data_IF_025915837540
#
_entry.id   IF_025915837540
#
_cell.length_a   1.000
_cell.length_b   1.000
_cell.length_c   1.000
_cell.angle_alpha   90.00
_cell.angle_beta   90.00
_cell.angle_gamma   90.00
#
_symmetry.space_group_name_H-M   'P 1'
#
loop_
_entity.id
_entity.type
_entity.pdbx_description
1 polymer ?
#
# COMPACT_ATOMS: atom_id res chain seq x y z
N UNK A 1 -8.09 18.14 -21.92
CA UNK A 1 -8.37 17.41 -20.36
C UNK A 1 -6.86 16.20 -19.74
N UNK A 2 -6.74 16.82 -18.74
CA UNK A 2 -5.54 15.99 -18.20
C UNK A 2 -6.26 14.51 -18.41
N UNK A 3 -5.19 13.76 -18.71
CA UNK A 3 -5.07 12.21 -18.94
C UNK A 3 -5.03 11.84 -17.62
N UNK A 4 -6.27 10.48 -17.39
CA UNK A 4 -6.36 10.43 -16.39
C UNK A 4 -5.25 9.81 -15.49
N UNK A 5 -4.95 9.79 -14.13
CA UNK A 5 -3.65 8.92 -13.42
C UNK A 5 -4.11 7.33 -13.37
N UNK A 6 -3.17 6.61 -14.24
CA UNK A 6 -3.15 5.03 -14.48
C UNK A 6 -3.01 4.65 -13.12
N UNK A 7 -4.21 4.26 -12.87
CA UNK A 7 -4.15 3.18 -11.13
C UNK A 7 -4.50 1.99 -11.97
N UNK A 8 -3.60 1.05 -11.06
CA UNK A 8 -4.29 -0.42 -10.58
C UNK A 8 -5.65 -0.96 -9.79
N UNK A 9 -7.00 -0.64 -9.96
CA UNK A 9 -8.10 -0.34 -9.71
C UNK A 9 -7.86 -1.99 -8.99
N UNK A 10 -8.73 -2.12 -8.25
CA UNK A 10 -9.26 -3.15 -7.10
C UNK A 10 -10.95 -3.11 -6.70
N UNK A 11 -11.10 -4.09 -6.48
CA UNK A 11 -12.37 -4.54 -6.01
C UNK A 11 -12.71 -4.88 -4.94
N UNK A 12 -12.44 -4.01 -4.10
CA UNK A 12 -12.81 -4.64 -2.02
C UNK A 12 -14.05 -3.98 -1.41
N UNK A 13 -14.90 -4.27 -2.56
CA UNK A 13 -16.31 -3.95 -1.88
C UNK A 13 -17.32 -2.88 -2.41
N UNK A 14 -18.35 -3.05 -2.51
CA UNK A 14 -19.62 -2.33 -2.53
C UNK A 14 -19.10 -0.47 -1.56
N UNK A 15 -18.57 0.47 -1.98
CA UNK A 15 -18.72 1.79 -1.51
C UNK A 15 -17.21 1.82 -1.50
N UNK A 16 -15.98 0.83 -1.62
CA UNK A 16 -14.68 1.37 -1.74
C UNK A 16 -14.25 1.83 -2.79
N UNK A 17 -12.90 2.50 -2.61
CA UNK A 17 -12.30 2.73 -4.13
C UNK A 17 -11.11 2.60 -3.12
N UNK A 18 -10.21 1.80 -4.15
CA UNK A 18 -8.83 0.91 -3.69
C UNK A 18 -7.91 0.83 -4.98
N UNK A 19 -7.11 0.99 -5.07
CA UNK A 19 -5.95 0.76 -5.96
C UNK A 19 -4.56 1.23 -6.26
N UNK A 20 -4.01 0.69 -7.07
CA UNK A 20 -1.97 1.11 -7.01
C UNK A 20 -1.88 2.01 -7.81
N UNK A 21 -1.17 3.04 -7.89
CA UNK A 21 -0.77 3.82 -8.53
C UNK A 21 0.10 3.45 -9.36
N UNK A 22 0.13 3.32 -10.96
CA UNK A 22 1.53 3.70 -11.27
C UNK A 22 2.66 4.83 -11.04
N UNK A 23 4.32 4.26 -12.51
CA UNK A 23 4.61 5.83 -12.15
C UNK A 23 4.05 6.56 -13.47
N UNK A 24 3.27 6.22 -14.19
CA UNK A 24 2.73 7.22 -15.08
C UNK A 24 1.76 8.33 -14.67
N UNK A 25 1.63 9.27 -15.56
CA UNK A 25 0.87 10.26 -15.31
C UNK A 25 1.03 11.60 -14.45
N UNK A 26 1.97 11.40 -14.06
CA UNK A 26 2.47 12.50 -13.01
C UNK A 26 3.35 14.31 -13.43
N UNK A 27 3.93 14.93 -12.94
CA UNK A 27 4.98 16.11 -13.42
C UNK A 27 6.16 15.99 -13.61
N UNK A 28 7.03 15.23 -12.77
CA UNK A 28 8.31 14.97 -12.38
C UNK A 28 8.72 14.74 -13.40
N UNK A 29 9.91 14.69 -13.22
CA UNK A 29 11.04 14.67 -14.22
C UNK A 29 12.35 13.78 -14.04
N UNK A 30 13.49 13.30 -14.60
CA UNK A 30 14.26 12.61 -14.82
C UNK A 30 14.09 11.22 -14.51
N UNK A 31 14.94 11.01 -12.48
CA UNK A 31 14.70 9.47 -12.35
C UNK A 31 13.13 8.99 -11.36
N UNK A 32 12.45 10.47 -11.26
CA UNK A 32 11.10 10.68 -10.96
C UNK A 32 10.23 10.78 -11.70
N UNK A 33 10.45 10.54 -13.01
CA UNK A 33 9.37 10.94 -14.34
C UNK A 33 8.21 9.40 -13.70
N UNK A 34 7.48 10.20 -13.97
CA UNK A 34 6.18 10.82 -14.08
C UNK A 34 5.55 10.95 -12.89
N UNK A 35 4.93 10.69 -11.91
CA UNK A 35 3.91 10.54 -11.06
C UNK A 35 4.92 9.62 -9.51
N UNK A 36 5.75 10.76 -9.26
CA UNK A 36 6.52 10.69 -8.06
C UNK A 36 5.38 10.97 -7.27
N UNK A 37 5.09 10.03 -5.77
CA UNK A 37 4.49 10.77 -4.56
C UNK A 37 5.60 11.01 -3.23
N UNK A 38 6.60 10.53 -3.47
CA UNK A 38 7.40 10.59 -2.32
C UNK A 38 7.94 12.09 -2.16
N UNK A 39 8.13 12.39 -0.97
CA UNK A 39 8.62 13.52 0.02
C UNK A 39 10.03 13.08 0.46
N UNK A 40 10.33 12.26 0.84
CA UNK A 40 11.17 11.52 1.20
C UNK A 40 12.82 10.95 0.22
N UNK A 41 12.53 11.84 -0.82
CA UNK A 41 13.36 11.34 -2.23
C UNK A 41 14.08 12.96 -2.19
N UNK A 42 14.46 12.76 -3.16
CA UNK A 42 15.57 14.50 -3.51
C UNK A 42 14.65 14.48 -5.37
N UNK A 43 13.00 14.82 -4.85
CA UNK A 43 12.46 15.00 -6.10
C UNK A 43 11.80 16.87 -5.98
N UNK A 44 11.34 17.31 -6.73
CA UNK A 44 10.84 19.24 -6.55
C UNK A 44 8.92 18.81 -5.74
N UNK A 45 9.45 19.19 -4.76
CA UNK A 45 8.14 19.39 -3.75
C UNK A 45 6.92 19.96 -4.53
N UNK A 46 6.84 20.66 -5.37
CA UNK A 46 5.88 21.27 -6.04
C UNK A 46 5.47 20.30 -6.88
N UNK A 47 6.44 19.64 -7.68
CA UNK A 47 5.63 18.34 -8.52
C UNK A 47 5.31 17.24 -7.55
N UNK A 48 5.55 16.80 -6.35
CA UNK A 48 5.03 16.18 -5.61
C UNK A 48 3.92 16.28 -5.37
N UNK A 49 3.76 17.54 -4.50
CA UNK A 49 2.27 18.16 -4.47
C UNK A 49 1.17 18.13 -5.60
N UNK A 50 1.89 18.42 -6.95
CA UNK A 50 0.54 18.36 -7.87
C UNK A 50 0.60 16.82 -8.17
N UNK A 51 1.42 16.13 -8.03
CA UNK A 51 1.04 14.35 -8.11
C UNK A 51 0.40 13.82 -7.31
N UNK A 52 0.02 14.56 -5.64
CA UNK A 52 -0.66 14.00 -5.06
C UNK A 52 -1.74 14.17 -5.05
N UNK A 53 -1.79 15.68 -5.46
CA UNK A 53 -3.18 16.37 -5.70
C UNK A 53 -4.04 15.42 -6.98
N UNK A 54 -3.20 15.07 -8.02
CA UNK A 54 -3.99 13.87 -9.01
C UNK A 54 -4.37 12.71 -8.36
N UNK A 55 -3.84 12.23 -7.51
CA UNK A 55 -4.10 10.76 -6.74
C UNK A 55 -5.26 11.32 -6.16
N UNK A 56 -5.11 12.15 -5.66
CA UNK A 56 -6.25 12.50 -4.95
C UNK A 56 -7.28 13.12 -5.23
N UNK A 57 -7.81 13.53 -6.64
CA UNK A 57 -8.75 13.76 -7.45
C UNK A 57 -9.30 12.35 -7.65
N UNK A 58 -8.57 11.61 -8.37
CA UNK A 58 -8.76 10.04 -8.31
C UNK A 58 -9.78 9.08 -7.02
N UNK A 59 -8.97 9.19 -6.38
CA UNK A 59 -9.26 8.82 -4.37
C UNK A 59 -11.07 9.44 -4.41
N UNK A 60 -11.19 10.56 -4.64
CA UNK A 60 -12.22 11.48 -4.43
C UNK A 60 -12.20 12.56 -2.82
N UNK A 61 -10.74 12.64 -3.07
CA UNK A 61 -10.97 13.78 -1.68
C UNK A 61 -9.35 13.49 -1.44
N UNK A 62 -8.45 14.72 -0.30
CA UNK A 62 -7.53 14.85 0.21
C UNK A 62 -7.08 13.77 0.60
N UNK A 63 -6.15 13.21 0.94
CA UNK A 63 -5.14 12.04 0.68
C UNK A 63 -3.66 12.33 2.10
N UNK A 64 -4.03 11.16 2.93
CA UNK A 64 -2.93 11.11 3.71
C UNK A 64 -1.90 9.94 3.71
N UNK A 65 -0.50 10.11 3.95
CA UNK A 65 0.29 9.55 3.35
C UNK A 65 0.66 9.01 5.19
N UNK A 66 0.90 7.86 5.48
CA UNK A 66 1.98 7.56 6.27
C UNK A 66 3.20 7.72 6.37
N UNK A 67 4.01 8.51 7.08
CA UNK A 67 5.52 8.59 7.50
C UNK A 67 6.25 7.42 7.78
N UNK A 68 6.49 6.24 6.83
CA UNK A 68 7.11 5.01 7.28
C UNK A 68 8.27 5.33 7.71
N UNK A 69 8.19 4.25 8.50
CA UNK A 69 10.02 3.77 9.00
C UNK A 69 10.40 2.16 9.06
N UNK A 70 9.14 1.69 8.45
CA UNK A 70 9.64 0.33 8.10
C UNK A 70 9.32 -0.41 9.66
N UNK A 71 8.45 0.09 10.78
CA UNK A 71 8.00 -0.83 11.37
C UNK A 71 6.97 -1.30 11.17
N UNK A 72 5.91 -1.46 12.33
CA UNK A 72 4.47 -1.86 12.78
C UNK A 72 3.31 -1.52 13.38
N UNK A 73 3.98 -0.13 13.56
CA UNK A 73 2.40 0.73 13.92
C UNK A 73 1.57 1.21 12.92
N UNK A 74 0.51 0.84 13.46
CA UNK A 74 -0.67 1.62 12.39
C UNK A 74 -1.64 2.59 13.47
N UNK A 75 -1.64 3.51 12.47
CA UNK A 75 -2.76 4.79 13.25
C UNK A 75 -3.60 5.13 12.42
N UNK A 76 -4.86 5.77 13.50
CA UNK A 76 -6.35 6.15 13.24
C UNK A 76 -6.16 6.85 12.45
N UNK A 77 -6.71 7.83 11.23
CA UNK A 77 -7.23 8.45 10.94
C UNK A 77 -8.49 9.33 10.75
N UNK A 78 -8.17 10.44 11.67
CA UNK A 78 -9.65 10.40 11.93
C UNK A 78 -10.16 11.43 10.91
N UNK A 79 -11.94 11.53 10.40
CA UNK A 79 -12.34 12.34 9.72
C UNK A 79 -12.33 13.90 9.75
N UNK A 80 -12.30 14.52 8.83
CA UNK A 80 -11.83 16.06 9.01
C UNK A 80 -10.15 16.93 9.45
N UNK A 81 -9.13 15.31 9.45
CA UNK A 81 -7.78 15.65 9.61
C UNK A 81 -7.83 15.70 7.94
N UNK A 82 -6.73 16.88 7.80
CA UNK A 82 -5.81 16.92 6.35
C UNK A 82 -4.72 16.20 6.18
N UNK A 83 -4.12 16.00 4.96
CA UNK A 83 -2.99 14.99 4.41
C UNK A 83 -1.80 15.00 5.36
N UNK A 84 -1.97 16.47 6.07
CA UNK A 84 -0.68 16.47 7.22
C UNK A 84 -0.80 15.70 8.67
N UNK A 85 -1.97 15.44 8.67
CA UNK A 85 -1.96 14.60 10.00
C UNK A 85 -1.50 14.18 10.80
N UNK A 86 -1.37 14.83 12.21
CA UNK A 86 0.31 14.17 13.12
C UNK A 86 0.50 12.69 13.46
N UNK A 87 -1.26 12.45 13.38
CA UNK A 87 -1.25 10.49 13.66
C UNK A 87 -0.52 9.96 13.04
N UNK A 88 0.14 10.36 11.35
CA UNK A 88 0.17 9.52 10.25
C UNK A 88 1.66 9.60 9.97
N UNK A 89 2.19 10.37 11.32
CA UNK A 89 4.05 10.42 11.54
C UNK A 89 4.46 9.25 12.20
N UNK A 90 5.42 8.25 11.63
CA UNK A 90 6.33 7.29 12.23
C UNK A 90 5.51 5.78 12.40
N UNK A 91 4.75 5.93 11.26
CA UNK A 91 3.60 4.56 11.10
C UNK A 91 3.97 3.95 9.60
N UNK A 92 3.61 2.29 9.85
CA UNK A 92 3.63 1.77 8.37
C UNK A 92 2.22 1.32 8.06
N UNK A 93 1.51 1.83 8.44
CA UNK A 93 0.45 1.85 8.21
C UNK A 93 -1.27 2.75 8.62
N UNK A 94 -2.05 2.66 8.21
CA UNK A 94 -3.09 4.21 8.33
C UNK A 94 -4.38 2.79 8.44
N UNK A 95 -5.02 3.06 9.30
CA UNK A 95 -6.99 3.00 9.60
C UNK A 95 -7.82 4.48 8.92
N UNK A 96 -8.84 4.30 8.36
CA UNK A 96 -9.31 5.30 8.39
C UNK A 96 -10.79 4.76 8.40
N UNK A 97 -11.79 5.87 8.87
CA UNK A 97 -13.13 5.01 8.44
C UNK A 97 -14.28 6.00 7.18
N UNK A 98 -14.88 6.12 7.04
CA UNK A 98 -15.73 6.59 5.52
C UNK A 98 -15.40 7.59 5.27
N UNK A 99 -14.98 8.19 4.19
CA UNK A 99 -15.23 9.92 4.07
C UNK A 99 -13.51 10.15 3.81
N UNK A 100 -12.65 9.33 4.52
CA UNK A 100 -11.21 9.11 4.36
C UNK A 100 -9.96 8.53 3.39
N UNK A 101 -9.50 9.09 2.84
CA UNK A 101 -8.43 8.41 1.57
C UNK A 101 -7.00 8.29 2.91
N UNK A 102 -6.56 7.31 2.24
CA UNK A 102 -5.46 7.23 3.07
C UNK A 102 -4.09 6.07 1.98
N UNK A 103 -3.02 6.44 2.72
CA UNK A 103 -2.34 5.63 1.80
C UNK A 103 -1.18 5.34 1.54
N UNK A 104 -0.19 4.71 1.43
CA UNK A 104 1.54 4.47 1.98
C UNK A 104 2.05 3.92 0.56
N UNK A 105 3.53 4.94 0.34
CA UNK A 105 4.25 4.88 -0.72
C UNK A 105 5.35 3.25 -0.44
N UNK A 106 5.64 2.81 -1.74
CA UNK A 106 6.50 2.27 -2.04
C UNK A 106 7.11 2.03 -3.45
N UNK A 107 8.50 1.47 -3.14
CA UNK A 107 9.19 1.20 -4.56
C UNK A 107 10.12 -0.27 -3.93
N UNK A 108 9.27 -1.30 -4.24
CA UNK A 108 9.90 -2.43 -3.88
C UNK A 108 8.38 -3.27 -2.69
N UNK A 109 8.40 -2.73 -1.53
CA UNK A 109 8.01 -3.09 -0.55
C UNK A 109 6.53 -2.96 -0.95
N UNK A 110 6.10 -4.14 -0.15
CA UNK A 110 4.00 -4.35 -0.51
C UNK A 110 3.64 -3.69 0.06
N UNK A 111 2.63 -2.86 -1.18
CA UNK A 111 1.64 -2.16 -0.53
C UNK A 111 0.33 -3.02 -0.12
N UNK A 112 -0.66 -3.07 1.09
CA UNK A 112 -1.06 -3.93 1.22
C UNK A 112 -2.38 -3.20 1.83
N UNK A 113 -3.61 -3.36 0.96
CA UNK A 113 -5.21 -2.15 1.37
C UNK A 113 -6.09 -3.67 2.05
N UNK A 114 -6.68 -2.88 2.59
CA UNK A 114 -7.79 -3.52 3.47
C UNK A 114 -8.79 -3.13 3.44
N UNK A 115 -10.28 -3.88 3.78
CA UNK A 115 -11.32 -3.10 3.63
C UNK A 115 -12.45 -3.89 4.32
N UNK A 116 -13.49 -3.58 5.38
CA UNK A 116 -14.63 -3.89 5.57
C UNK A 116 -15.15 -4.38 4.10
N UNK A 117 -16.19 -5.47 3.88
CA UNK A 117 -16.55 -5.51 2.72
C UNK A 117 -17.97 -4.50 3.06
N UNK A 118 -18.56 -4.08 4.16
CA UNK A 118 -19.43 -3.34 4.26
C UNK A 118 -19.34 -1.83 4.02
N UNK A 119 -17.78 -1.32 4.07
CA UNK A 119 -17.43 0.45 3.60
C UNK A 119 -17.05 0.78 4.59
N UNK A 120 -17.16 0.03 6.28
CA UNK A 120 -17.11 0.97 7.67
C UNK A 120 -15.38 1.57 7.54
N UNK A 121 -15.08 0.58 7.41
CA UNK A 121 -13.09 0.68 7.79
C UNK A 121 -12.53 0.35 6.34
N UNK A 122 -10.96 1.18 5.98
CA UNK A 122 -10.30 1.05 5.42
C UNK A 122 -8.97 0.88 6.28
N UNK A 123 -7.95 0.33 5.45
CA UNK A 123 -6.59 0.47 5.83
C UNK A 123 -5.30 0.15 4.63
N UNK A 124 -4.61 1.31 4.61
CA UNK A 124 -2.96 1.42 3.60
C UNK A 124 -1.93 0.73 4.68
N UNK A 125 -1.13 -0.04 4.31
CA UNK A 125 -0.15 -1.01 5.18
C UNK A 125 0.81 -0.98 4.30
N UNK A 126 2.01 -0.41 4.49
CA UNK A 126 3.69 -0.64 4.32
C UNK A 126 4.07 -2.06 4.61
N UNK A 127 4.18 -2.55 3.91
CA UNK A 127 4.29 -4.48 4.39
C UNK A 127 6.13 -4.20 3.26
N UNK A 128 7.36 -3.65 4.62
CA UNK A 128 8.52 -4.02 3.80
C UNK A 128 9.17 -5.26 4.87
N UNK A 129 10.05 -5.73 4.68
CA UNK A 129 10.78 -6.88 5.04
C UNK A 129 10.69 -6.55 6.94
N UNK A 130 11.31 -5.49 7.57
CA UNK A 130 11.29 -5.22 8.56
C UNK A 130 9.95 -5.25 9.21
N UNK A 131 8.82 -4.31 8.67
CA UNK A 131 7.85 -4.29 9.32
C UNK A 131 6.99 -5.77 9.23
N UNK A 132 7.21 -6.41 8.22
CA UNK A 132 6.20 -7.84 8.36
C UNK A 132 7.28 -9.15 9.09
N UNK A 133 8.02 -8.76 9.02
CA UNK A 133 8.97 -9.75 10.25
C UNK A 133 8.05 -9.07 11.76
N UNK A 134 8.19 -7.98 11.79
CA UNK A 134 7.82 -7.20 13.12
C UNK A 134 6.19 -7.32 13.32
N UNK A 135 5.27 -7.74 12.38
CA UNK A 135 4.03 -7.85 12.44
C UNK A 135 2.96 -6.78 11.88
N UNK A 136 3.29 -5.77 11.15
CA UNK A 136 3.06 -4.68 10.74
C UNK A 136 1.29 -4.94 10.13
N UNK A 137 1.03 -6.21 9.54
CA UNK A 137 -0.10 -6.54 8.83
C UNK A 137 -1.01 -7.65 10.06
N UNK A 138 -0.43 -8.08 10.82
CA UNK A 138 -1.07 -8.70 12.18
C UNK A 138 -1.76 -7.05 12.70
N UNK A 139 -0.74 -6.29 13.12
CA UNK A 139 -1.68 -4.97 13.66
C UNK A 139 -2.64 -4.20 12.97
N UNK A 140 -2.32 -4.49 11.09
CA UNK A 140 -3.33 -3.40 10.93
C UNK A 140 -4.96 -4.60 11.02
N UNK A 141 -4.86 -5.56 10.72
CA UNK A 141 -6.23 -6.45 11.21
C UNK A 141 -6.37 -6.67 12.42
N UNK A 142 -5.69 -6.27 13.78
CA UNK A 142 -6.43 -5.77 14.66
C UNK A 142 -6.53 -4.98 15.18
N UNK A 143 -6.05 -3.97 14.41
CA UNK A 143 -6.49 -2.27 14.30
C UNK A 143 -8.08 -2.38 13.47
N UNK A 144 -8.54 -2.84 12.92
CA UNK A 144 -9.62 -2.81 11.84
C UNK A 144 -10.62 -3.61 12.98
N UNK A 145 -10.30 -5.03 13.34
CA UNK A 145 -11.01 -5.67 14.72
C UNK A 145 -11.18 -4.62 15.87
N UNK A 146 -10.62 -3.55 16.02
CA UNK A 146 -10.66 -2.71 17.30
C UNK A 146 -12.05 -1.84 16.71
N UNK A 147 -11.69 -1.24 15.42
CA UNK A 147 -12.87 -0.49 14.55
C UNK A 147 -14.06 -1.49 14.42
N UNK A 148 -14.44 -2.79 14.94
CA UNK A 148 -15.44 -3.35 14.52
C UNK A 148 -15.45 -4.15 13.49
N UNK A 149 -14.40 -4.36 12.64
CA UNK A 149 -14.61 -4.95 11.67
C UNK A 149 -13.77 -6.69 11.70
N UNK A 150 -14.32 -7.85 12.09
CA UNK A 150 -14.07 -8.79 12.20
C UNK A 150 -12.77 -9.58 11.05
N UNK A 151 -11.77 -10.25 10.99
CA UNK A 151 -11.19 -10.64 10.15
C UNK A 151 -11.67 -11.81 8.89
N UNK A 152 -13.06 -11.84 9.67
CA UNK A 152 -13.18 -12.59 7.98
C UNK A 152 -14.11 -11.94 7.48
N UNK A 153 -14.77 -10.79 7.78
CA UNK A 153 -15.11 -9.46 6.96
C UNK A 153 -13.82 -8.76 6.05
N UNK A 154 -13.21 -9.13 6.25
CA UNK A 154 -11.70 -8.41 5.53
C UNK A 154 -11.91 -8.20 4.15
N UNK A 155 -11.62 -7.87 3.00
CA UNK A 155 -11.13 -8.22 1.72
C UNK A 155 -9.93 -7.18 1.69
N UNK A 156 -8.98 -8.49 0.56
CA UNK A 156 -7.63 -7.55 1.29
C UNK A 156 -7.03 -7.68 -0.43
N UNK A 157 -5.92 -6.85 -0.40
CA UNK A 157 -5.36 -7.45 -1.87
C UNK A 157 -3.61 -6.90 -1.37
N UNK A 158 -3.44 -7.39 -2.26
CA UNK A 158 -1.66 -7.51 -2.24
C UNK A 158 -0.92 -6.87 -3.50
N UNK A 159 -0.56 -5.26 -3.18
CA UNK A 159 -0.34 -5.24 -4.62
C UNK A 159 1.27 -5.18 -5.12
N UNK A 160 1.70 -4.58 -6.19
CA UNK A 160 2.71 -4.73 -6.96
C UNK A 160 3.66 -4.33 -5.90
N UNK A 161 5.25 -5.71 -5.79
CA UNK A 161 6.42 -5.60 -5.36
C UNK A 161 7.38 -6.09 -6.09
N UNK A 162 8.91 -6.54 -5.59
CA UNK A 162 9.67 -6.81 -5.38
C UNK A 162 9.10 -8.25 -5.52
N UNK A 163 9.46 -9.39 -5.87
CA UNK A 163 8.60 -10.75 -6.53
C UNK A 163 10.18 -11.48 -5.74
N UNK A 164 9.88 -13.08 -5.11
CA UNK A 164 10.58 -13.68 -4.79
C UNK A 164 12.21 -14.01 -5.54
N UNK A 165 11.67 -14.36 -6.88
CA UNK A 165 12.75 -14.30 -7.74
C UNK A 165 13.32 -12.88 -7.87
N UNK A 166 13.16 -11.81 -7.56
CA UNK A 166 13.71 -10.79 -7.89
C UNK A 166 14.62 -10.44 -6.49
N UNK A 167 14.01 -10.81 -5.28
CA UNK A 167 14.85 -9.90 -3.89
C UNK A 167 15.36 -10.45 -3.05
N UNK A 168 16.74 -10.53 -3.89
CA UNK A 168 18.44 -10.84 -3.43
C UNK A 168 18.37 -9.81 -2.34
N UNK A 169 19.14 -11.08 -1.17
CA UNK A 169 19.43 -11.10 0.09
C UNK A 169 20.64 -11.47 0.48
N UNK A 170 21.38 -11.53 1.85
CA UNK A 170 22.30 -11.92 2.63
C UNK A 170 21.79 -13.43 3.04
N UNK A 171 22.35 -14.86 3.09
CA UNK A 171 22.02 -15.90 3.19
C UNK A 171 21.02 -15.68 4.91
N UNK A 172 21.86 -15.19 5.74
CA UNK A 172 21.90 -14.64 7.14
C UNK A 172 20.58 -14.49 7.42
N UNK A 173 20.30 -13.26 6.45
CA UNK A 173 18.67 -12.57 6.53
C UNK A 173 17.65 -12.94 5.98
N UNK A 174 18.04 -13.87 5.10
CA UNK A 174 16.80 -14.64 4.51
C UNK A 174 16.28 -15.75 5.39
N UNK A 175 17.56 -16.34 6.42
CA UNK A 175 17.19 -17.40 6.88
C UNK A 175 16.69 -16.45 8.47
N UNK A 176 16.59 -15.55 8.63
CA UNK A 176 16.57 -14.57 10.08
C UNK A 176 14.97 -14.48 9.75
N UNK A 177 14.69 -14.14 8.69
CA UNK A 177 12.71 -13.76 8.08
C UNK A 177 12.23 -14.32 8.06
N UNK A 178 12.45 -15.71 7.52
CA UNK A 178 11.89 -17.06 7.21
C UNK A 178 11.90 -17.69 8.62
N UNK A 179 12.67 -17.46 9.70
CA UNK A 179 12.39 -17.83 11.41
C UNK A 179 11.58 -17.63 11.65
N UNK A 180 10.96 -16.05 11.10
CA UNK A 180 9.58 -15.61 11.63
C UNK A 180 8.55 -15.84 10.41
N UNK A 181 8.74 -15.70 9.32
CA UNK A 181 7.65 -16.20 8.44
C UNK A 181 8.52 -16.99 7.39
N UNK A 182 7.40 -17.92 7.51
CA UNK A 182 8.51 -18.69 6.68
C UNK A 182 7.75 -19.07 5.36
N UNK A 183 7.01 -18.61 5.23
CA UNK A 183 6.47 -18.43 3.74
C UNK A 183 7.42 -17.08 2.81
N UNK A 184 8.26 -16.46 3.28
CA UNK A 184 8.98 -15.63 2.71
C UNK A 184 10.15 -16.27 2.15
N UNK A 185 10.35 -17.24 2.38
CA UNK A 185 11.84 -17.87 1.86
C UNK A 185 11.82 -18.33 0.65
N UNK A 186 12.70 -17.67 -0.15
CA UNK A 186 12.66 -17.66 -1.76
C UNK A 186 14.33 -18.45 -2.00
N UNK A 187 14.25 -18.26 -3.55
CA UNK A 187 15.82 -17.71 -4.09
C UNK A 187 15.58 -17.24 -5.40
N UNK A 188 16.37 -16.50 -6.07
CA UNK A 188 16.34 -15.57 -7.11
C UNK A 188 16.51 -16.60 -8.68
N UNK A 189 15.78 -16.07 -9.46
CA UNK A 189 16.17 -16.80 -10.69
C UNK A 189 17.50 -17.22 -11.40
N UNK A 190 18.75 -16.24 -10.52
CA UNK A 190 20.01 -16.67 -10.30
C UNK A 190 20.61 -17.41 -9.26
N UNK A 191 19.76 -18.03 -8.51
CA UNK A 191 20.18 -19.16 -7.62
C UNK A 191 20.71 -18.52 -6.30
N UNK A 192 20.67 -17.66 -5.84
CA UNK A 192 20.77 -16.87 -4.48
C UNK A 192 19.81 -16.65 -3.55
N UNK A 193 20.12 -16.69 -2.19
CA UNK A 193 19.36 -16.23 -0.99
C UNK A 193 18.11 -15.20 -1.54
N UNK A 194 16.99 -15.53 -1.40
CA UNK A 194 16.32 -14.19 -2.08
C UNK A 194 15.07 -14.32 -0.81
N UNK A 195 13.53 -13.13 -0.81
CA UNK A 195 12.32 -13.04 0.21
C UNK A 195 11.53 -13.10 -0.70
N UNK A 196 10.09 -13.63 -0.76
CA UNK A 196 9.12 -13.56 -1.01
C UNK A 196 8.21 -12.69 0.05
N UNK A 197 8.23 -11.61 0.09
CA UNK A 197 7.66 -10.44 0.89
C UNK A 197 5.86 -10.92 0.92
N UNK A 198 5.64 -10.90 -0.85
CA UNK A 198 4.33 -11.03 -0.86
C UNK A 198 3.61 -12.02 -0.48
N UNK A 199 4.38 -13.52 -0.55
CA UNK A 199 4.06 -14.59 0.02
C UNK A 199 4.12 -14.65 1.44
N UNK A 200 4.57 -13.91 2.07
CA UNK A 200 4.85 -13.67 3.46
C UNK A 200 3.75 -12.83 4.01
N UNK A 201 3.10 -11.95 2.91
CA UNK A 201 2.13 -11.02 3.41
C UNK A 201 0.64 -12.06 3.06
N UNK A 202 0.62 -12.93 2.06
CA UNK A 202 -0.40 -13.75 1.90
C UNK A 202 -0.62 -14.64 3.03
N UNK A 203 0.50 -14.94 3.75
CA UNK A 203 0.48 -16.21 4.90
C UNK A 203 -0.23 -15.75 5.99
N UNK A 204 0.49 -14.40 6.32
CA UNK A 204 0.09 -13.68 7.57
C UNK A 204 -1.28 -13.23 7.29
N UNK A 205 -1.77 -13.13 6.04
CA UNK A 205 -3.37 -12.72 6.13
C UNK A 205 -4.23 -13.81 6.66
N UNK A 206 -3.78 -14.90 6.03
CA UNK A 206 -4.72 -16.52 5.68
C UNK A 206 -4.32 -16.63 7.34
N UNK A 207 -3.60 -16.33 7.79
CA UNK A 207 -3.41 -16.95 9.48
C UNK A 207 -4.02 -16.33 10.34
N UNK A 208 -4.04 -14.72 10.31
CA UNK A 208 -5.33 -13.37 10.54
C UNK A 208 -6.43 -14.05 10.10
N UNK A 209 -6.90 -15.15 9.82
CA UNK A 209 -8.69 -15.22 9.63
C UNK A 209 -8.79 -14.39 8.37
N UNK A 210 -7.94 -13.80 7.66
CA UNK A 210 -8.49 -12.85 6.29
C UNK A 210 -8.68 -13.52 5.12
N UNK A 211 -9.56 -14.16 4.71
CA UNK A 211 -10.37 -15.33 3.48
C UNK A 211 -10.23 -14.77 2.09
N UNK A 212 -10.34 -13.25 1.97
CA UNK A 212 -10.48 -13.43 0.61
C UNK A 212 -9.38 -11.78 0.06
N UNK A 213 -8.42 -12.56 -0.48
CA UNK A 213 -7.39 -11.55 -0.67
C UNK A 213 -7.04 -11.86 -2.04
N UNK A 214 -6.90 -10.47 -2.70
CA UNK A 214 -6.76 -10.54 -4.04
C UNK A 214 -5.10 -10.05 -4.12
N UNK A 215 -4.58 -10.56 -5.58
CA UNK A 215 -3.11 -10.38 -5.56
C UNK A 215 -2.80 -9.22 -6.87
N UNK A 216 -2.19 -8.85 -6.96
CA UNK A 216 -1.49 -8.27 -8.19
C UNK A 216 -0.61 -8.80 -8.98
N UNK A 217 -0.43 -9.14 -9.62
CA UNK A 217 1.11 -10.25 -9.82
C UNK A 217 2.20 -9.22 -11.11
N UNK A 218 2.23 -8.26 -10.53
CA UNK A 218 3.27 -7.55 -10.82
C UNK A 218 4.79 -7.44 -9.89
N UNK A 219 5.71 -8.10 -10.56
CA UNK A 219 7.40 -7.63 -10.00
C UNK A 219 7.92 -6.15 -10.26
N UNK A 220 7.60 -5.57 -9.45
CA UNK A 220 8.26 -3.77 -9.39
C UNK A 220 9.57 -3.71 -10.37
N UNK A 221 10.39 -4.75 -9.67
CA UNK A 221 11.78 -4.83 -10.71
C UNK A 221 12.13 -5.24 -11.92
N UNK A 222 10.60 -5.66 -12.41
CA UNK A 222 11.09 -6.73 -13.84
C UNK A 222 9.55 -5.46 -14.44
N UNK A 223 8.34 -5.46 -13.98
CA UNK A 223 7.60 -4.48 -14.82
C UNK A 223 7.60 -2.69 -14.23
N UNK A 224 7.99 -2.06 -15.87
CA UNK A 224 8.48 -0.72 -16.15
C UNK A 224 7.18 0.41 -15.59
N UNK A 225 6.16 -0.26 -14.89
CA UNK A 225 4.89 0.72 -15.29
C UNK A 225 5.16 1.23 -13.41
N UNK A 226 6.06 0.34 -12.51
CA UNK A 226 6.18 0.72 -10.77
C UNK A 226 7.92 1.27 -10.78
N UNK A 227 8.24 2.17 -10.12
CA UNK A 227 9.21 2.42 -9.66
C UNK A 227 9.60 1.20 -8.71
N UNK A 228 10.99 1.01 -8.62
CA UNK A 228 11.72 0.24 -7.80
C UNK A 228 13.01 0.52 -7.83
N UNK A 229 13.23 1.11 -6.38
CA UNK A 229 14.28 0.90 -5.59
C UNK A 229 15.16 0.33 -6.12
N UNK A 230 15.25 -1.73 -6.14
CA UNK A 230 16.32 -2.31 -5.99
C UNK A 230 16.66 -2.45 -7.59
N UNK A 231 16.35 -1.85 -8.82
CA UNK A 231 16.24 -1.70 -9.97
C UNK A 231 17.07 -0.09 -10.18
N UNK A 232 16.84 1.07 -9.23
CA UNK A 232 17.69 2.14 -9.22
C UNK A 232 19.16 2.04 -8.93
N UNK A 233 18.72 1.36 -7.70
CA UNK A 233 20.55 1.10 -7.09
C UNK A 233 21.17 -0.29 -7.98
N UNK A 234 20.62 -0.94 -8.58
CA UNK A 234 21.79 -1.45 -9.44
C UNK A 234 22.28 -0.84 -10.49
N UNK A 235 21.85 0.49 -11.30
CA UNK A 235 21.98 1.37 -11.99
C UNK A 235 22.94 2.81 -11.16
N UNK A 236 23.24 2.68 -10.05
CA UNK A 236 23.75 3.81 -9.32
C UNK A 236 22.83 4.91 -9.14
N UNK A 237 21.25 4.89 -9.42
CA UNK A 237 20.51 5.89 -9.80
C UNK A 237 19.51 5.98 -8.17
N UNK A 238 18.40 6.87 -8.46
CA UNK A 238 17.45 7.00 -7.16
C UNK A 238 15.99 6.45 -8.13
N UNK A 239 15.20 6.78 -7.17
CA UNK A 239 13.96 6.54 -7.68
C UNK A 239 12.42 6.73 -7.42
N UNK A 240 11.41 7.34 -7.81
CA UNK A 240 10.15 8.06 -6.95
C UNK A 240 9.59 7.22 -6.07
N UNK A 241 8.57 7.18 -5.94
CA UNK A 241 7.40 6.46 -4.83
C UNK A 241 6.62 6.38 -5.55
N UNK A 242 5.06 4.93 -5.54
CA UNK A 242 3.70 4.44 -5.61
C UNK A 242 3.43 4.68 -4.94
N UNK A 243 2.36 4.63 -4.86
CA UNK A 243 1.09 4.12 -3.70
C UNK A 243 -0.13 3.13 -3.65
N UNK A 244 0.01 2.67 -2.41
CA UNK A 244 -1.69 1.70 -2.49
C UNK A 244 -2.27 2.80 -1.77
N UNK A 245 -3.38 3.18 -2.83
CA UNK A 245 -4.37 3.96 -1.99
C UNK A 245 -6.25 3.53 -1.44
N UNK A 246 -6.82 3.64 -0.62
CA UNK A 246 -7.49 3.12 -0.56
C UNK A 246 -8.99 4.50 0.09
N UNK A 247 -10.00 4.15 0.19
CA UNK A 247 -11.24 5.13 0.72
C UNK A 247 -12.12 4.25 1.16
N UNK A 248 -12.91 4.45 1.92
CA UNK A 248 -14.17 4.46 2.12
C UNK A 248 -15.53 5.43 1.82
N UNK A 249 -16.06 5.43 1.00
CA UNK A 249 -17.46 6.06 0.27
C UNK A 249 -18.41 6.14 0.92
N UNK A 250 -18.51 5.50 2.23
CA UNK A 250 -19.61 5.32 2.81
C UNK A 250 -21.04 5.32 2.12
N UNK A 251 -21.37 4.90 0.90
CA UNK A 251 -22.31 4.11 0.18
C UNK A 251 -22.33 2.81 0.50
N UNK A 252 -23.92 2.34 1.35
CA UNK A 252 -24.10 1.07 1.10
C UNK A 252 -24.81 1.24 0.29
N UNK A 253 -24.98 0.18 -1.15
CA UNK A 253 -25.95 0.26 -2.29
C UNK A 253 -27.06 -0.11 -1.37
N UNK A 254 -28.07 0.47 -1.44
CA UNK A 254 -29.97 -0.17 -1.01
C UNK A 254 -30.34 0.64 -0.23
N UNK A 255 -30.11 1.77 0.44
CA UNK A 255 -30.29 2.73 1.47
C UNK A 255 -30.92 3.56 -0.11
N UNK A 256 -32.31 3.97 -0.88
CA UNK A 256 -33.19 4.93 -0.77
C UNK A 256 -33.35 5.98 0.41
N UNK A 257 -32.84 6.77 -0.02
CA UNK A 257 -33.25 8.52 1.09
C UNK A 257 -34.10 8.55 0.70
N UNK A 258 -35.09 7.55 1.54
CA UNK A 258 -36.42 8.22 1.73
C UNK A 258 -36.79 9.48 2.58
N UNK A 259 -36.18 10.43 1.81
CA UNK A 259 -36.50 12.09 2.34
C UNK A 259 -38.42 11.57 2.37
N UNK A 260 -39.15 11.34 3.72
CA UNK A 260 -40.04 12.05 3.25
C UNK A 260 -40.49 13.14 2.77
N UNK A 261 -41.91 13.73 2.55
CA UNK A 261 -42.27 14.82 1.89
C UNK A 261 -42.15 16.20 2.56
#
# INVERSE_FOLDING_TARGET
MRTPVPVVEIDLGAGVRAGFTTRAGGVSAGPYASLNLGLNVADDERDVATNRALVGGWAGGPLTFATQVHGAAIAVVPAGVGPDAAPARHVDGLVAGPGVAVGVLVADCVPVLLADSGGRAVAAVHAGRAGLASGVVQAAVAALGAAGVPAGRIRAAIGPAICGACYEVPAELRAAVAGVVPAVWATTSWGTPALDLPAGVAAVLAAAGVRDVQRVDACTRTDLRFYSHRRAQANGATTGRFAGVIRATGRVPGVSDRRSS
#
